data_IF_359215876681
#
_entry.id   IF_359215876681
#
_cell.length_a   1.000
_cell.length_b   1.000
_cell.length_c   1.000
_cell.angle_alpha   90.00
_cell.angle_beta   90.00
_cell.angle_gamma   90.00
#
_symmetry.space_group_name_H-M   'P 1'
#
loop_
_entity.id
_entity.type
_entity.pdbx_description
1 polymer ?
#
# COMPACT_ATOMS: atom_id res chain seq x y z
N UNK A 1 -7.96 -25.09 11.16
CA UNK A 1 -8.50 -24.00 10.89
C UNK A 1 -6.67 -23.36 10.47
N UNK A 2 -5.78 -23.48 11.14
CA UNK A 2 -3.90 -23.04 10.46
C UNK A 2 -3.81 -23.79 9.21
N UNK A 3 -3.85 -24.72 9.08
CA UNK A 3 -3.54 -25.53 7.61
C UNK A 3 -4.25 -24.89 6.55
N UNK A 4 -5.11 -24.77 6.59
CA UNK A 4 -6.72 -24.21 5.37
C UNK A 4 -5.90 -22.63 4.97
N UNK A 5 -5.47 -22.00 5.69
CA UNK A 5 -4.93 -20.60 5.88
C UNK A 5 -3.74 -20.78 5.28
N UNK A 6 -2.73 -21.65 5.26
CA UNK A 6 -1.33 -22.06 4.73
C UNK A 6 -1.77 -22.17 3.46
N UNK A 7 -2.67 -22.98 3.18
CA UNK A 7 -2.88 -23.31 1.68
C UNK A 7 -3.13 -22.52 0.81
N UNK A 8 -4.23 -22.01 1.32
CA UNK A 8 -4.83 -20.39 0.56
C UNK A 8 -3.26 -19.30 0.03
N UNK A 9 -2.44 -19.23 1.28
CA UNK A 9 -1.40 -18.49 0.90
C UNK A 9 -0.64 -18.80 0.14
N UNK A 10 -0.62 -20.16 -0.26
CA UNK A 10 0.70 -21.33 -0.86
C UNK A 10 -0.06 -21.14 -2.66
N UNK A 11 -1.56 -21.20 -2.50
CA UNK A 11 -2.31 -20.99 -3.73
C UNK A 11 -1.94 -19.52 -4.06
N UNK A 12 -1.97 -18.63 -3.63
CA UNK A 12 -1.85 -17.35 -4.39
C UNK A 12 -0.84 -17.05 -4.59
N UNK A 13 0.76 -17.99 -4.22
CA UNK A 13 1.69 -17.79 -4.62
C UNK A 13 2.25 -18.23 -6.03
N UNK A 14 1.26 -19.51 -6.67
CA UNK A 14 1.37 -20.46 -7.87
C UNK A 14 0.76 -19.09 -8.93
N UNK A 15 -0.07 -17.97 -8.87
CA UNK A 15 -0.02 -17.51 -9.58
C UNK A 15 1.15 -16.34 -10.35
N UNK A 16 2.28 -16.26 -9.64
CA UNK A 16 3.68 -15.68 -9.66
C UNK A 16 4.44 -16.31 -11.42
N UNK A 17 3.67 -16.54 -12.24
CA UNK A 17 4.55 -16.48 -13.29
C UNK A 17 5.74 -15.57 -13.74
N UNK A 18 6.98 -15.88 -13.84
CA UNK A 18 7.44 -15.02 -14.03
C UNK A 18 7.50 -14.54 -15.94
N UNK A 19 6.59 -13.59 -16.21
CA UNK A 19 6.54 -12.93 -17.23
C UNK A 19 7.66 -12.17 -17.00
N UNK A 20 8.71 -11.94 -17.90
CA UNK A 20 9.48 -11.49 -18.03
C UNK A 20 9.55 -9.54 -17.99
N UNK A 21 9.40 -9.11 -17.00
CA UNK A 21 8.14 -7.70 -17.05
C UNK A 21 9.06 -6.83 -16.08
N UNK A 22 9.32 -6.13 -16.18
CA UNK A 22 9.94 -4.70 -14.74
C UNK A 22 8.67 -4.91 -13.67
N UNK A 23 8.65 -5.90 -12.76
CA UNK A 23 8.28 -5.77 -11.60
C UNK A 23 8.78 -4.66 -10.67
N UNK A 24 8.03 -3.70 -9.74
CA UNK A 24 7.96 -3.09 -9.06
C UNK A 24 8.08 -3.45 -7.66
N UNK A 25 9.00 -3.92 -6.55
CA UNK A 25 8.72 -4.15 -5.48
C UNK A 25 9.03 -2.89 -4.73
N UNK A 26 8.17 -2.49 -3.66
CA UNK A 26 8.08 -1.55 -2.59
C UNK A 26 8.54 -1.72 -1.34
N UNK A 27 9.44 -1.77 -0.74
CA UNK A 27 9.72 -1.89 0.93
C UNK A 27 9.32 -0.58 1.35
N UNK A 28 8.59 -0.95 2.72
CA UNK A 28 8.44 0.24 2.74
C UNK A 28 8.28 0.30 4.85
N UNK A 29 8.35 1.59 5.26
CA UNK A 29 8.43 1.73 6.92
C UNK A 29 7.39 3.23 7.02
N UNK A 30 6.84 3.63 8.25
CA UNK A 30 6.44 4.05 8.43
C UNK A 30 5.84 4.99 9.49
N UNK A 31 4.87 5.48 9.82
CA UNK A 31 4.03 6.32 11.35
C UNK A 31 2.40 5.87 10.38
N UNK A 32 2.14 5.02 11.26
CA UNK A 32 0.35 4.45 11.45
C UNK A 32 -0.55 5.65 12.06
N UNK A 33 -1.42 6.41 11.80
CA UNK A 33 -2.09 7.25 12.52
C UNK A 33 -1.17 8.52 12.99
N UNK A 34 -0.72 9.87 12.17
CA UNK A 34 0.50 10.33 12.38
C UNK A 34 -0.87 11.74 12.73
N UNK A 35 -1.61 11.66 12.57
CA UNK A 35 -2.55 13.16 13.02
C UNK A 35 -3.30 12.73 14.27
N UNK A 36 -3.40 11.62 14.55
CA UNK A 36 -4.53 11.66 16.37
C UNK A 36 -3.66 12.38 17.13
N UNK A 37 -4.20 12.69 18.16
CA UNK A 37 -3.60 13.65 19.38
C UNK A 37 -3.40 12.34 20.55
N UNK A 38 -3.95 11.46 20.59
CA UNK A 38 -3.95 10.22 21.37
C UNK A 38 -2.74 9.12 20.98
N UNK A 39 -2.05 9.55 21.85
CA UNK A 39 -0.77 8.56 21.59
C UNK A 39 -0.42 7.36 21.55
N UNK A 40 -1.28 6.67 22.20
CA UNK A 40 -2.40 5.43 22.23
C UNK A 40 -2.55 4.78 20.85
N UNK A 41 -2.61 5.47 19.98
CA UNK A 41 -2.97 5.05 18.72
C UNK A 41 -1.76 5.08 17.66
N UNK A 42 -0.98 5.69 17.60
CA UNK A 42 0.67 5.55 16.51
C UNK A 42 0.96 4.18 16.94
N UNK A 43 1.63 4.07 16.01
CA UNK A 43 2.32 2.59 15.74
C UNK A 43 3.29 2.67 14.56
N UNK A 44 4.14 2.39 14.71
CA UNK A 44 5.40 1.74 13.52
C UNK A 44 4.27 0.62 12.25
N UNK A 45 4.85 1.03 11.12
CA UNK A 45 4.22 0.17 10.24
C UNK A 45 5.35 -0.10 9.39
N UNK A 46 5.05 -1.43 8.36
CA UNK A 46 6.28 -1.92 7.91
C UNK A 46 5.34 -3.12 6.44
N UNK A 47 5.92 -2.79 5.19
CA UNK A 47 4.81 -2.96 4.33
C UNK A 47 5.83 -3.76 3.10
N UNK A 48 4.84 -4.29 2.09
CA UNK A 48 5.52 -4.61 0.58
C UNK A 48 4.39 -4.43 -0.06
N UNK A 49 5.03 -3.58 -1.37
CA UNK A 49 3.86 -3.02 -2.16
C UNK A 49 4.85 -4.12 -3.73
N UNK A 50 3.76 -4.49 -4.31
CA UNK A 50 4.09 -4.78 -5.75
C UNK A 50 2.99 -4.18 -6.95
N UNK A 51 3.96 -3.28 -7.98
CA UNK A 51 3.42 -2.59 -9.06
C UNK A 51 3.82 -3.98 -10.19
N UNK A 52 2.64 -3.91 -10.87
CA UNK A 52 3.45 -4.36 -12.39
C UNK A 52 2.80 -3.40 -13.58
N UNK A 53 3.84 -2.67 -13.96
CA UNK A 53 3.93 -1.37 -15.09
C UNK A 53 3.39 -2.01 -16.41
N UNK A 54 4.11 -3.36 -16.68
CA UNK A 54 3.23 -4.00 -17.95
C UNK A 54 2.28 -3.82 -18.22
N UNK A 55 1.60 -4.41 -17.04
CA UNK A 55 -0.10 -4.13 -16.76
C UNK A 55 -1.11 -3.12 -16.62
N UNK A 56 -0.99 -2.10 -17.94
CA UNK A 56 -0.97 -0.38 -17.28
C UNK A 56 -2.76 -0.78 -18.64
N UNK A 57 -3.02 0.89 -18.47
CA UNK A 57 -4.19 0.90 -19.37
C UNK A 57 -4.00 2.09 -19.08
N UNK A 58 -3.40 2.87 -20.82
CA UNK A 58 -3.36 4.58 -20.86
C UNK A 58 -4.66 5.16 -20.91
N UNK A 59 -4.85 6.12 -20.29
CA UNK A 59 -6.45 7.01 -20.16
C UNK A 59 -5.99 8.51 -20.74
N UNK A 60 -6.77 8.87 -20.77
CA UNK A 60 -6.48 10.42 -20.82
C UNK A 60 -6.05 11.57 -19.69
N UNK A 61 -6.17 10.76 -18.54
CA UNK A 61 -5.52 11.41 -17.17
C UNK A 61 -4.26 10.93 -16.75
N UNK A 62 -3.48 9.77 -17.69
CA UNK A 62 -2.60 8.90 -17.20
C UNK A 62 -2.34 7.33 -17.42
N UNK A 63 -1.62 7.11 -17.32
CA UNK A 63 -0.59 5.42 -17.35
C UNK A 63 -1.45 4.79 -15.80
N UNK A 64 -2.24 3.99 -15.65
CA UNK A 64 -2.81 3.66 -14.74
C UNK A 64 -2.12 2.01 -14.68
N UNK A 65 -1.56 1.51 -13.84
CA UNK A 65 -0.84 0.38 -13.47
C UNK A 65 -1.88 -0.57 -12.14
N UNK A 66 -1.97 -1.88 -12.17
CA UNK A 66 -2.78 -2.18 -10.63
C UNK A 66 -1.28 -2.55 -9.75
N UNK A 67 -1.64 -2.49 -8.78
CA UNK A 67 -0.69 -2.27 -7.24
C UNK A 67 -1.40 -2.99 -6.50
N UNK A 68 -0.72 -4.20 -5.80
CA UNK A 68 -1.07 -5.18 -4.65
C UNK A 68 0.00 -5.13 -3.66
N UNK A 69 -0.53 -4.83 -2.29
CA UNK A 69 0.17 -4.80 -1.49
C UNK A 69 -0.15 -4.92 0.24
N UNK A 70 0.32 -5.00 1.33
CA UNK A 70 0.05 -5.13 2.21
C UNK A 70 0.76 -3.98 3.58
N UNK A 71 0.68 -3.76 4.58
CA UNK A 71 1.38 -3.93 6.05
C UNK A 71 0.94 -4.43 7.07
N UNK A 72 1.86 -4.48 7.86
CA UNK A 72 1.57 -4.85 9.63
C UNK A 72 2.03 -3.68 10.46
N UNK A 73 1.58 -3.49 11.35
CA UNK A 73 2.19 -2.32 12.76
C UNK A 73 2.80 -3.91 13.87
N UNK A 74 3.39 -2.35 14.53
CA UNK A 74 3.95 -2.97 16.07
C UNK A 74 2.98 -2.94 16.52
N UNK A 75 1.20 -2.74 16.28
CA UNK A 75 0.65 -2.97 17.14
C UNK A 75 -0.54 -4.27 16.52
N UNK A 76 0.47 -5.42 15.59
CA UNK A 76 -0.71 -6.54 15.49
C UNK A 76 -1.87 -6.28 14.27
N UNK A 77 -1.74 -4.54 13.70
CA UNK A 77 -2.78 -4.14 12.63
C UNK A 77 -2.42 -4.23 11.28
N UNK A 78 -3.25 -5.33 10.61
CA UNK A 78 -2.76 -5.70 9.16
C UNK A 78 -3.61 -5.16 8.68
N UNK A 79 -3.01 -4.93 6.93
CA UNK A 79 -4.12 -4.36 6.30
C UNK A 79 -3.25 -4.33 5.17
N UNK A 80 -4.20 -5.27 4.05
CA UNK A 80 -4.00 -6.18 2.76
C UNK A 80 -4.69 -5.17 1.92
N UNK A 81 -4.22 -5.09 0.39
CA UNK A 81 -5.11 -4.02 -0.24
C UNK A 81 -4.96 -4.22 -1.99
N UNK A 82 -5.30 -4.11 -2.78
CA UNK A 82 -5.26 -4.08 -4.41
C UNK A 82 -5.91 -3.32 -5.07
N UNK A 83 -5.51 -2.36 -6.21
CA UNK A 83 -6.03 -1.53 -6.63
C UNK A 83 -5.05 -0.42 -7.50
N UNK A 84 -5.23 0.41 -7.92
CA UNK A 84 -4.52 1.07 -9.08
C UNK A 84 -3.54 2.55 -8.62
N UNK A 85 -2.74 2.99 -9.52
CA UNK A 85 -1.61 3.98 -9.48
C UNK A 85 -1.44 4.13 -10.42
N UNK A 86 -0.78 5.37 -10.52
CA UNK A 86 -0.97 6.63 -12.07
C UNK A 86 0.35 6.87 -11.13
N UNK A 87 1.91 7.13 -12.46
CA UNK A 87 2.79 7.41 -11.95
C UNK A 87 2.67 8.88 -13.32
N UNK A 88 2.90 10.18 -12.86
CA UNK A 88 3.53 11.53 -13.56
C UNK A 88 5.03 11.95 -13.40
N UNK A 89 5.49 12.04 -14.28
CA UNK A 89 7.03 12.37 -13.89
C UNK A 89 6.79 14.10 -14.43
N UNK A 90 7.96 15.03 -13.20
CA UNK A 90 8.28 16.27 -13.31
C UNK A 90 9.46 16.34 -13.10
N UNK A 91 10.04 16.61 -14.41
CA UNK A 91 11.72 16.53 -13.96
C UNK A 91 12.08 15.62 -13.54
N UNK A 92 12.81 15.60 -12.30
CA UNK A 92 13.17 14.39 -11.37
C UNK A 92 12.54 13.29 -10.44
N UNK A 93 11.50 14.17 -10.14
CA UNK A 93 10.37 13.44 -9.57
C UNK A 93 9.24 12.95 -10.08
N UNK A 94 9.03 11.77 -9.43
CA UNK A 94 7.82 10.97 -10.35
C UNK A 94 7.07 10.83 -8.95
N UNK A 95 5.66 11.60 -9.12
CA UNK A 95 4.30 11.39 -8.04
C UNK A 95 3.47 10.84 -8.61
N UNK A 96 3.31 9.90 -7.29
CA UNK A 96 2.26 8.23 -7.44
C UNK A 96 0.72 8.50 -7.14
N UNK A 97 -0.34 9.39 -7.21
CA UNK A 97 -1.48 8.57 -6.87
C UNK A 97 -1.77 7.27 -6.86
N UNK A 98 -2.53 6.94 -6.07
CA UNK A 98 -3.30 5.58 -5.96
C UNK A 98 -4.21 4.98 -5.44
N UNK A 99 -4.97 4.69 -5.01
CA UNK A 99 -6.29 4.38 -4.98
C UNK A 99 -6.28 2.67 -5.11
N UNK A 100 -6.53 2.49 -3.45
CA UNK A 100 -6.24 0.96 -3.04
C UNK A 100 -7.87 -0.01 -2.23
N UNK A 101 -8.80 -0.29 -2.46
CA UNK A 101 -9.79 -1.22 -1.81
C UNK A 101 -8.82 -2.02 -1.09
N UNK A 102 -8.77 -2.48 0.33
CA UNK A 102 -8.40 -3.32 1.28
C UNK A 102 -9.18 -3.91 2.47
N UNK A 103 -8.65 -5.67 2.83
CA UNK A 103 -8.80 -5.94 4.30
C UNK A 103 -8.23 -5.52 4.91
N UNK A 104 -8.72 -4.76 6.63
CA UNK A 104 -8.19 -4.11 7.84
C UNK A 104 -8.61 -5.33 8.52
N UNK A 105 -7.78 -5.76 9.18
CA UNK A 105 -7.46 -6.55 10.87
C UNK A 105 -7.18 -5.22 11.76
N UNK A 106 -7.89 -4.98 12.91
CA UNK A 106 -7.04 -3.74 14.27
C UNK A 106 -6.23 -4.52 14.79
N UNK A 107 -6.13 -6.11 15.46
CA UNK A 107 -5.30 -6.25 16.03
C UNK A 107 -5.40 -5.93 17.60
N UNK A 108 -4.14 -5.16 17.82
CA UNK A 108 -3.95 -4.59 19.26
C UNK A 108 -4.06 -2.60 18.90
N UNK A 109 -4.47 -2.84 17.57
CA UNK A 109 -4.19 -1.02 17.52
C UNK A 109 -5.42 -0.41 17.09
N UNK A 110 -5.82 0.77 15.99
CA UNK A 110 -6.93 1.60 16.17
C UNK A 110 -8.07 0.89 15.89
N UNK A 111 -9.23 0.82 15.66
CA UNK A 111 -11.00 0.64 15.07
C UNK A 111 -11.10 0.95 14.53
N UNK A 112 -10.93 0.69 13.15
CA UNK A 112 -11.51 1.96 11.72
C UNK A 112 -12.99 1.34 11.88
N UNK A 113 -14.13 0.43 12.50
CA UNK A 113 -15.18 0.29 11.94
C UNK A 113 -15.73 -1.22 11.34
N UNK A 114 -14.96 -1.73 10.51
CA UNK A 114 -14.77 -2.33 9.71
C UNK A 114 -13.65 -2.57 8.68
N UNK A 115 -14.26 -4.33 8.34
CA UNK A 115 -13.17 -5.04 7.78
C UNK A 115 -12.47 -4.24 6.41
N UNK A 116 -13.52 -3.85 5.35
CA UNK A 116 -13.99 -2.92 4.39
C UNK A 116 -13.08 -1.62 4.32
N UNK A 117 -11.83 -1.63 4.22
CA UNK A 117 -11.17 -0.02 4.42
C UNK A 117 -10.54 0.01 2.28
N UNK A 118 -10.29 1.34 2.70
CA UNK A 118 -10.23 1.84 1.14
C UNK A 118 -8.69 2.97 1.47
N UNK A 119 -7.63 3.03 0.89
CA UNK A 119 -6.87 3.86 0.72
C UNK A 119 -6.64 4.35 0.09
N UNK A 120 -6.37 5.84 0.30
CA UNK A 120 -5.99 7.23 -1.05
C UNK A 120 -4.57 7.20 -0.82
N UNK A 121 -3.51 7.22 -1.12
CA UNK A 121 -2.20 7.73 -1.32
C UNK A 121 -1.53 8.00 -2.36
N UNK A 122 -0.77 9.23 -1.49
CA UNK A 122 0.47 10.10 -2.68
C UNK A 122 1.78 9.30 -2.66
N UNK A 123 2.58 9.01 -3.63
CA UNK A 123 3.83 9.02 -3.40
C UNK A 123 4.92 9.94 -3.73
N UNK A 124 5.41 10.68 -3.71
CA UNK A 124 6.89 11.64 -4.23
C UNK A 124 8.11 10.49 -4.82
N UNK A 125 8.76 10.59 -4.97
CA UNK A 125 10.32 9.13 -5.51
C UNK A 125 10.86 10.16 -6.84
N UNK A 126 12.29 9.42 -6.57
CA UNK A 126 13.27 9.93 -6.98
C UNK A 126 14.21 8.54 -7.63
N UNK A 127 14.90 8.67 -8.51
CA UNK A 127 15.23 7.63 -9.05
C UNK A 127 16.91 7.77 -8.59
N UNK A 128 17.62 7.05 -7.39
CA UNK A 128 18.61 6.89 -6.79
C UNK A 128 19.65 6.38 -7.22
N UNK A 129 19.51 4.90 -7.81
CA UNK A 129 20.49 4.21 -8.55
C UNK A 129 19.56 3.45 -9.83
N UNK A 130 20.35 3.02 -10.41
CA UNK A 130 19.96 1.83 -11.65
C UNK A 130 18.68 0.96 -10.98
N UNK A 131 17.46 0.73 -11.77
CA UNK A 131 16.30 0.38 -11.30
C UNK A 131 15.89 0.64 -9.76
N UNK A 132 16.47 1.52 -9.22
CA UNK A 132 16.02 1.77 -7.55
C UNK A 132 15.75 3.12 -7.28
N UNK A 133 14.09 3.42 -6.29
CA UNK A 133 13.82 4.45 -6.35
C UNK A 133 13.77 4.78 -4.56
N UNK A 134 13.84 5.63 -4.22
CA UNK A 134 13.78 6.26 -2.70
C UNK A 134 12.29 7.14 -2.51
N UNK A 135 11.36 7.10 -1.89
CA UNK A 135 10.43 7.52 -1.92
C UNK A 135 9.66 8.19 -0.20
N UNK A 136 8.58 8.83 -1.02
CA UNK A 136 8.10 9.54 0.48
C UNK A 136 6.48 9.55 0.18
N UNK A 137 5.66 8.88 0.97
CA UNK A 137 4.30 9.20 0.80
C UNK A 137 3.26 9.36 2.02
N UNK A 138 2.26 9.87 1.81
CA UNK A 138 1.82 10.08 2.76
C UNK A 138 0.18 9.21 2.15
N UNK A 139 -0.48 8.79 3.27
CA UNK A 139 -1.94 7.77 3.07
C UNK A 139 -2.99 7.89 3.98
N UNK A 140 -4.45 8.49 3.37
CA UNK A 140 -5.40 7.81 4.29
C UNK A 140 -6.24 6.86 3.86
N UNK A 141 -6.56 5.98 5.38
CA UNK A 141 -7.39 5.38 5.47
C UNK A 141 -8.67 5.15 6.00
N UNK A 142 -9.95 4.83 4.86
CA UNK A 142 -10.95 5.22 5.97
C UNK A 142 -12.42 4.21 5.06
N UNK A 143 -13.12 3.81 5.57
CA UNK A 143 -14.12 3.23 5.55
C UNK A 143 -15.44 3.70 4.53
N UNK A 144 -15.31 4.94 4.38
CA UNK A 144 -16.10 6.51 3.57
C UNK A 144 -17.37 6.00 4.29
N UNK A 145 -17.52 5.86 5.72
CA UNK A 145 -18.69 5.72 6.60
C UNK A 145 -19.98 4.41 6.13
N UNK A 146 -19.12 3.98 5.89
CA UNK A 146 -19.75 2.74 5.51
C UNK A 146 -20.04 1.25 6.82
N UNK A 147 -19.11 1.63 7.75
CA UNK A 147 -18.63 1.04 9.12
C UNK A 147 -19.53 1.62 10.07
N UNK A 148 -19.79 1.29 11.15
CA UNK A 148 -20.18 1.60 13.12
C UNK A 148 -19.72 2.84 13.00
N UNK A 149 -18.17 2.93 12.60
CA UNK A 149 -17.70 3.91 12.71
C UNK A 149 -16.58 4.39 11.49
N UNK A 150 -16.04 5.94 11.37
CA UNK A 150 -14.94 6.16 10.37
C UNK A 150 -14.01 7.01 11.20
N UNK A 151 -13.23 6.83 12.15
CA UNK A 151 -12.22 7.84 12.44
C UNK A 151 -11.25 7.76 11.39
N UNK A 152 -11.48 6.89 10.36
CA UNK A 152 -10.00 7.23 9.83
C UNK A 152 -8.19 6.87 9.97
N UNK A 153 -7.40 6.82 9.59
CA UNK A 153 -5.90 6.60 9.85
C UNK A 153 -5.39 7.58 8.73
N UNK A 154 -4.51 8.24 8.97
CA UNK A 154 -3.45 8.94 8.54
C UNK A 154 -1.74 8.57 7.98
N UNK A 155 -1.33 8.04 7.45
CA UNK A 155 0.03 7.51 7.67
C UNK A 155 0.83 8.34 6.81
N UNK A 156 2.37 8.29 7.37
CA UNK A 156 3.56 8.90 6.69
C UNK A 156 4.51 7.68 6.57
N UNK A 157 5.23 7.21 5.58
CA UNK A 157 6.09 6.20 5.12
C UNK A 157 7.16 6.87 4.31
N UNK A 158 8.31 6.81 4.40
CA UNK A 158 9.05 5.98 3.76
C UNK A 158 9.31 4.86 3.06
N UNK A 159 10.02 4.94 1.48
CA UNK A 159 9.82 3.78 1.18
C UNK A 159 11.45 3.54 -0.01
N UNK A 160 11.43 2.21 -0.23
CA UNK A 160 12.45 1.92 -1.23
C UNK A 160 11.83 0.93 -2.34
N UNK A 161 12.23 1.11 -3.43
CA UNK A 161 11.45 0.75 -4.21
C UNK A 161 12.37 -0.11 -5.47
N UNK A 162 12.52 -1.33 -5.69
CA UNK A 162 13.26 -1.68 -6.91
C UNK A 162 12.78 -2.57 -8.21
N UNK A 163 12.98 -2.18 -9.22
CA UNK A 163 12.57 -2.63 -10.85
C UNK A 163 13.34 -4.22 -10.91
N UNK A 164 12.48 -5.02 -11.50
CA UNK A 164 13.11 -6.35 -11.67
C UNK A 164 13.08 -7.09 -12.70
#
# INVERSE_FOLDING_TARGET
MKLQKLYLFLFLLLFFTPVKSENEYTFYSGIFDTIDKEKDDKATLYGLEHNNPVLFKDTFIGRFSPITGGFITDKDSIFIYTGVQAQYEIGLLKITPSFAPGYYEKGDGKDLGMALEFQSKIKISLDFFKDTKIGYSYSHISNNDWGTINPGVNNEIISFSKIF
#
